data_IF_825472864203
#
_entry.id   IF_825472864203
#
_cell.length_a   1.000
_cell.length_b   1.000
_cell.length_c   1.000
_cell.angle_alpha   90.00
_cell.angle_beta   90.00
_cell.angle_gamma   90.00
#
_symmetry.space_group_name_H-M   'P 1'
#
loop_
_entity.id
_entity.type
_entity.pdbx_description
1 polymer ?
#
# COMPACT_ATOMS: atom_id res chain seq x y z
N UNK A 1 -11.89 -12.46 -14.92
CA UNK A 1 -11.90 -11.33 -14.14
C UNK A 1 -10.88 -10.51 -14.47
N UNK A 2 -11.02 -9.41 -14.88
CA UNK A 2 -9.90 -8.61 -15.39
C UNK A 2 -9.37 -8.03 -13.62
N UNK A 3 -8.23 -7.82 -13.18
CA UNK A 3 -7.19 -7.44 -12.64
C UNK A 3 -7.24 -6.00 -12.17
N UNK A 4 -7.78 -5.88 -11.42
CA UNK A 4 -7.37 -4.15 -11.00
C UNK A 4 -6.19 -3.54 -10.90
N UNK A 5 -5.23 -3.74 -11.76
CA UNK A 5 -4.11 -3.25 -12.28
C UNK A 5 -4.58 -2.85 -13.72
N UNK A 6 -5.33 -3.70 -14.06
CA UNK A 6 -5.86 -3.53 -15.80
C UNK A 6 -6.53 -2.06 -15.92
N UNK A 7 -7.26 -2.28 -14.92
CA UNK A 7 -8.32 -0.64 -14.51
C UNK A 7 -7.66 0.56 -14.58
N UNK A 8 -6.80 0.51 -13.58
CA UNK A 8 -6.03 1.82 -13.43
C UNK A 8 -4.88 1.84 -15.02
N UNK A 9 -4.23 1.09 -15.12
CA UNK A 9 -3.86 0.92 -16.84
C UNK A 9 -4.40 2.14 -17.63
N UNK A 10 -5.68 1.12 -17.90
CA UNK A 10 -6.64 1.99 -18.80
C UNK A 10 -7.15 2.84 -18.95
N UNK A 11 -7.25 3.15 -17.54
CA UNK A 11 -8.12 4.60 -17.04
C UNK A 11 -6.85 5.86 -17.02
N UNK A 12 -5.74 5.51 -16.93
CA UNK A 12 -4.68 6.58 -17.21
C UNK A 12 -4.18 6.72 -18.81
N UNK A 13 -4.01 5.32 -19.59
CA UNK A 13 -4.30 5.37 -20.57
C UNK A 13 -4.96 6.00 -21.94
N UNK A 14 -6.65 6.23 -21.12
CA UNK A 14 -7.66 6.92 -22.02
C UNK A 14 -7.99 8.01 -21.68
N UNK A 15 -7.40 8.63 -20.37
CA UNK A 15 -8.10 9.56 -19.81
C UNK A 15 -6.95 9.72 -18.74
N UNK A 16 -5.95 10.29 -18.94
CA UNK A 16 -4.62 10.56 -18.00
C UNK A 16 -4.71 12.02 -17.56
N UNK A 17 -5.54 12.86 -17.83
CA UNK A 17 -5.26 14.12 -17.36
C UNK A 17 -6.62 14.63 -16.40
N UNK A 18 -7.69 13.70 -16.17
CA UNK A 18 -8.77 13.85 -16.20
C UNK A 18 -8.62 13.33 -14.26
N UNK A 19 -9.28 14.02 -13.21
CA UNK A 19 -9.10 13.77 -11.80
C UNK A 19 -9.43 12.19 -11.67
N UNK A 20 -8.79 11.59 -11.38
CA UNK A 20 -8.85 10.06 -10.68
C UNK A 20 -8.98 10.07 -9.11
N UNK A 21 -8.73 11.22 -8.34
CA UNK A 21 -8.21 10.87 -6.89
C UNK A 21 -8.92 13.01 -6.64
N UNK A 22 -9.64 12.92 -5.26
CA UNK A 22 -10.00 14.06 -4.52
C UNK A 22 -9.64 13.88 -2.98
N UNK A 23 -8.82 14.40 -2.17
CA UNK A 23 -8.32 14.00 -1.07
C UNK A 23 -7.79 15.31 -0.26
N UNK A 24 -9.04 15.73 0.41
CA UNK A 24 -8.61 17.28 0.75
C UNK A 24 -7.99 18.41 -0.56
N UNK A 25 -6.77 18.91 -0.03
CA UNK A 25 -5.85 19.32 -0.86
C UNK A 25 -5.22 18.74 -2.29
N UNK A 26 -4.89 17.27 -2.37
CA UNK A 26 -4.28 16.87 -2.60
C UNK A 26 -5.56 16.36 -4.22
N UNK A 27 -4.81 16.56 -5.29
CA UNK A 27 -5.28 16.49 -6.85
C UNK A 27 -4.88 15.02 -7.71
N UNK A 28 -5.04 14.41 -7.70
CA UNK A 28 -4.21 13.62 -8.83
C UNK A 28 -5.32 13.02 -10.00
N UNK A 29 -4.24 12.85 -10.96
CA UNK A 29 -5.73 12.83 -12.33
C UNK A 29 -4.91 11.04 -12.67
N UNK A 30 -5.29 10.65 -13.82
CA UNK A 30 -5.17 9.09 -13.49
C UNK A 30 -3.95 8.84 -13.74
N UNK A 31 -3.12 9.74 -14.51
CA UNK A 31 -1.77 9.24 -15.03
C UNK A 31 -1.01 9.48 -13.74
N UNK A 32 -0.87 10.38 -12.84
CA UNK A 32 -0.75 10.62 -11.70
C UNK A 32 -0.48 9.71 -10.38
N UNK A 33 -2.02 8.66 -10.44
CA UNK A 33 -2.36 7.99 -9.79
C UNK A 33 -1.54 6.57 -9.87
N UNK A 34 -1.52 6.17 -11.38
CA UNK A 34 -0.98 5.04 -12.00
C UNK A 34 0.95 4.91 -11.66
N UNK A 35 1.07 6.21 -11.85
CA UNK A 35 2.37 6.76 -11.43
C UNK A 35 2.86 6.27 -10.48
N UNK A 36 2.26 6.86 -9.07
CA UNK A 36 2.06 6.37 -7.86
C UNK A 36 2.56 5.13 -7.28
N UNK A 37 1.18 4.36 -8.08
CA UNK A 37 1.06 3.52 -7.44
C UNK A 37 1.95 2.31 -8.16
N UNK A 38 2.22 2.59 -9.28
CA UNK A 38 3.58 1.69 -10.05
C UNK A 38 5.37 1.99 -9.07
N UNK A 39 5.13 3.19 -8.26
CA UNK A 39 6.12 3.55 -7.74
C UNK A 39 5.61 2.33 -6.20
N UNK A 40 4.85 2.54 -5.87
CA UNK A 40 4.39 2.08 -4.61
C UNK A 40 5.20 0.15 -4.60
N UNK A 41 4.96 0.11 -5.81
CA UNK A 41 4.53 -1.41 -6.26
C UNK A 41 6.11 -1.92 -5.96
N UNK A 42 6.56 -1.17 -7.13
CA UNK A 42 8.44 -1.40 -7.69
C UNK A 42 9.09 -1.18 -5.99
N UNK A 43 8.67 -0.20 -5.23
CA UNK A 43 9.36 -0.17 -3.20
C UNK A 43 8.85 -1.48 -3.05
N UNK A 44 8.13 -1.77 -2.76
CA UNK A 44 7.31 -2.64 -2.07
C UNK A 44 7.81 -4.38 -2.40
N UNK A 45 8.07 -4.73 -3.71
CA UNK A 45 8.65 -5.62 -4.17
C UNK A 45 10.50 -5.45 -3.64
N UNK A 46 10.91 -4.17 -3.84
CA UNK A 46 12.20 -3.86 -3.65
C UNK A 46 12.84 -3.73 -1.94
N UNK A 47 11.78 -3.96 -1.41
CA UNK A 47 11.85 -4.53 -0.15
C UNK A 47 12.17 -5.87 0.04
N UNK A 48 11.77 -6.80 -0.93
CA UNK A 48 11.80 -8.45 -1.04
C UNK A 48 10.54 -9.10 -0.90
N UNK A 49 9.67 -7.64 -1.18
CA UNK A 49 7.73 -8.91 -0.76
C UNK A 49 7.77 -9.71 -1.82
N UNK A 50 7.39 -10.69 -2.38
CA UNK A 50 6.64 -11.76 -3.03
C UNK A 50 5.42 -11.85 -3.64
N UNK A 51 5.32 -12.03 -4.59
CA UNK A 51 3.61 -12.51 -5.22
C UNK A 51 2.79 -13.33 -4.09
N UNK A 52 1.88 -12.73 -3.57
CA UNK A 52 0.58 -13.61 -2.63
C UNK A 52 1.11 -12.89 -1.36
N UNK A 53 2.58 -12.40 -0.85
CA UNK A 53 2.72 -11.93 0.27
C UNK A 53 1.23 -10.58 0.68
N UNK A 54 1.04 -10.30 2.01
CA UNK A 54 0.27 -9.79 2.27
C UNK A 54 1.09 -8.22 2.80
N UNK A 55 0.33 -7.49 2.40
CA UNK A 55 0.56 -6.27 2.66
C UNK A 55 -0.86 -5.42 3.56
N UNK A 56 -0.50 -5.37 5.23
CA UNK A 56 -1.62 -4.77 5.58
C UNK A 56 -2.03 -2.88 5.59
N UNK A 57 -2.73 -2.66 5.37
CA UNK A 57 -3.07 -0.86 5.77
C UNK A 57 -4.24 -0.27 6.42
N UNK A 58 -3.42 0.50 7.27
CA UNK A 58 -4.54 0.89 8.54
C UNK A 58 -4.52 2.39 8.73
N UNK A 59 -5.20 2.73 7.11
CA UNK A 59 -5.75 4.11 7.28
C UNK A 59 -6.97 4.73 6.85
N UNK A 60 -7.44 5.98 7.98
CA UNK A 60 -8.78 6.32 6.38
C UNK A 60 -8.36 6.38 5.10
N UNK A 61 -9.88 6.60 4.33
CA UNK A 61 -9.95 6.48 2.83
C UNK A 61 -8.91 7.53 2.78
N UNK A 62 -8.24 7.83 1.89
CA UNK A 62 -7.06 8.41 1.71
C UNK A 62 -6.55 8.37 0.32
N UNK A 63 -6.07 9.36 -0.34
CA UNK A 63 -5.34 8.74 -1.53
C UNK A 63 -4.18 7.53 -1.77
N UNK A 64 -3.53 7.75 -0.46
CA UNK A 64 -2.32 6.88 -0.22
C UNK A 64 -2.88 5.51 -0.09
N UNK A 65 -4.32 5.22 0.60
CA UNK A 65 -4.94 3.93 1.00
C UNK A 65 -5.25 3.52 -0.94
N UNK A 66 -5.46 4.26 -2.29
CA UNK A 66 -6.16 3.97 -3.41
C UNK A 66 -4.68 3.35 -3.69
N UNK A 67 -3.67 3.98 -3.64
CA UNK A 67 -2.22 3.78 -4.27
C UNK A 67 -1.88 2.69 -3.53
N UNK A 68 -2.10 2.49 -2.63
CA UNK A 68 -2.04 0.73 -1.73
C UNK A 68 -2.46 -0.06 -2.26
N UNK A 69 -3.99 -0.10 -2.42
CA UNK A 69 -4.73 -1.10 -3.13
C UNK A 69 -4.47 -1.69 -4.68
N UNK A 70 -4.08 -0.20 -5.48
CA UNK A 70 -3.41 -0.44 -6.89
C UNK A 70 -1.90 -1.05 -6.51
N UNK A 71 -1.14 -0.62 -6.06
CA UNK A 71 0.29 -1.34 -6.07
C UNK A 71 0.15 -2.91 -5.62
N UNK A 72 -0.51 -2.90 -5.01
CA UNK A 72 -0.87 -4.63 -4.29
C UNK A 72 -0.95 -5.27 -5.48
N UNK A 73 -2.33 -4.86 -6.58
CA UNK A 73 -2.65 -5.26 -7.59
C UNK A 73 -1.47 -5.56 -8.35
N UNK A 74 -0.89 -4.27 -8.87
CA UNK A 74 0.39 -4.04 -10.03
C UNK A 74 1.64 -5.65 -9.53
N UNK A 75 1.83 -5.66 -7.65
CA UNK A 75 2.90 -6.46 -7.52
C UNK A 75 2.39 -7.59 -7.28
N UNK A 76 1.45 -7.81 -7.06
CA UNK A 76 0.89 -9.59 -7.36
C UNK A 76 0.78 -9.60 -5.81
N UNK A 77 0.79 -8.79 -5.09
CA UNK A 77 0.53 -8.86 -3.67
C UNK A 77 -0.55 -8.61 -3.00
N UNK A 78 -0.89 -9.24 -2.01
CA UNK A 78 -2.24 -9.54 -1.48
C UNK A 78 -2.65 -8.55 -0.28
N UNK A 79 -3.54 -7.26 -0.92
CA UNK A 79 -4.22 -6.02 0.13
C UNK A 79 -4.85 -6.54 0.56
N UNK A 80 -4.80 -6.20 2.35
CA UNK A 80 -5.05 -6.72 3.69
C UNK A 80 -5.69 -5.65 4.22
N UNK A 81 -6.82 -5.11 3.79
CA UNK A 81 -7.71 -3.83 4.47
C UNK A 81 -7.94 -3.89 5.70
N UNK A 82 -7.00 -3.16 7.09
CA UNK A 82 -7.86 -3.14 8.17
C UNK A 82 -8.82 -2.20 8.91
N UNK A 83 -9.75 -2.31 9.24
CA UNK A 83 -10.56 -1.57 10.28
C UNK A 83 -10.30 -0.41 10.83
N UNK A 84 -10.67 0.82 10.30
CA UNK A 84 -9.66 1.57 11.30
C UNK A 84 -10.47 1.96 13.04
N UNK A 85 -10.93 0.93 12.94
CA UNK A 85 -12.22 0.84 14.35
C UNK A 85 -11.45 -0.43 14.85
N UNK A 86 -10.41 -1.24 15.01
CA UNK A 86 -9.89 -2.23 15.97
C UNK A 86 -8.97 -1.79 17.09
N UNK A 87 -9.46 -2.71 17.89
CA UNK A 87 -8.45 -2.44 18.85
C UNK A 87 -7.17 -3.12 18.85
N UNK A 88 -6.07 -2.88 19.85
CA UNK A 88 -5.35 -3.99 20.15
C UNK A 88 -5.16 -5.10 19.88
N UNK A 89 -5.67 -5.89 20.59
CA UNK A 89 -6.01 -7.51 20.70
C UNK A 89 -6.59 -7.83 19.20
N UNK A 90 -7.53 -6.95 18.27
CA UNK A 90 -7.84 -7.22 17.31
C UNK A 90 -7.03 -7.48 16.15
N UNK A 91 -6.03 -6.34 16.39
CA UNK A 91 -4.84 -6.05 15.02
C UNK A 91 -4.16 -7.06 15.61
N UNK A 92 -3.79 -6.99 16.66
CA UNK A 92 -2.27 -8.71 16.78
C UNK A 92 -3.42 -10.06 16.58
N UNK A 93 -4.31 -10.05 16.67
CA UNK A 93 -4.80 -10.97 16.05
C UNK A 93 -4.86 -11.38 14.98
N UNK A 94 -5.46 -10.84 13.65
CA UNK A 94 -5.28 -10.32 12.20
C UNK A 94 -4.04 -10.45 11.72
N UNK A 95 -3.04 -10.13 12.44
CA UNK A 95 -1.83 -10.03 12.00
C UNK A 95 -0.85 -11.28 12.02
N UNK A 96 -1.02 -11.56 12.89
CA UNK A 96 -0.85 -12.98 13.24
C UNK A 96 -1.29 -14.35 12.57
N UNK A 97 -2.56 -14.03 12.41
CA UNK A 97 -3.58 -15.04 11.41
C UNK A 97 -3.37 -14.42 9.84
N UNK A 98 -2.58 -13.64 9.54
CA UNK A 98 -2.79 -13.50 8.07
C UNK A 98 -1.45 -13.51 7.65
N UNK A 99 -0.14 -13.39 8.55
CA UNK A 99 1.48 -14.02 8.69
C UNK A 99 1.37 -12.45 7.72
N UNK A 100 0.85 -11.08 7.71
CA UNK A 100 1.25 -10.06 6.97
C UNK A 100 2.38 -9.38 7.09
N UNK A 101 3.50 -9.45 5.92
CA UNK A 101 4.79 -9.18 6.13
C UNK A 101 5.34 -7.50 6.18
N UNK A 102 4.08 -6.77 5.58
CA UNK A 102 4.61 -5.08 5.92
C UNK A 102 3.16 -4.87 6.35
N UNK A 103 3.28 -3.48 6.83
CA UNK A 103 2.01 -2.98 7.32
C UNK A 103 2.14 -1.16 6.80
N UNK A 104 1.45 -0.66 5.97
CA UNK A 104 1.38 0.83 5.97
C UNK A 104 0.31 1.35 6.62
N UNK A 105 0.36 2.34 7.92
CA UNK A 105 0.02 3.23 8.69
C UNK A 105 0.07 4.23 8.49
N UNK A 106 -1.11 5.48 8.89
CA UNK A 106 -0.98 6.83 9.23
C UNK A 106 -0.88 7.07 10.72
N UNK A 107 -0.49 8.10 10.61
CA UNK A 107 -0.03 9.03 12.11
C UNK A 107 -1.27 8.47 12.86
N UNK A 108 -2.43 8.80 12.66
CA UNK A 108 -3.55 8.55 13.44
C UNK A 108 -3.56 7.05 14.63
N UNK A 109 -2.54 5.82 13.41
CA UNK A 109 -3.25 5.23 14.44
C UNK A 109 -1.43 3.87 14.82
N UNK A 110 -0.60 4.79 14.89
CA UNK A 110 0.44 4.62 15.22
C UNK A 110 0.56 4.22 17.28
N UNK A 111 -0.29 5.08 17.72
CA UNK A 111 -0.46 4.58 19.19
C UNK A 111 -0.82 2.92 19.65
N UNK A 112 -2.04 2.52 18.58
CA UNK A 112 -2.66 1.35 18.76
C UNK A 112 -1.37 0.38 18.29
N UNK A 113 -1.06 0.84 17.34
CA UNK A 113 0.04 -0.57 16.14
C UNK A 113 1.25 -0.57 16.91
N UNK A 114 1.76 0.28 17.65
CA UNK A 114 2.69 -0.15 18.51
C UNK A 114 2.48 -0.48 19.96
N UNK A 115 1.42 -0.86 20.46
CA UNK A 115 0.77 -1.94 21.57
C UNK A 115 1.04 -3.41 20.93
N UNK A 116 1.09 -3.21 19.55
CA UNK A 116 0.94 -5.05 19.37
C UNK A 116 2.01 -5.17 18.37
N UNK A 117 3.01 -4.25 17.79
CA UNK A 117 4.20 -4.51 16.51
C UNK A 117 4.69 -5.70 17.33
N UNK A 118 5.07 -5.63 18.75
CA UNK A 118 6.45 -6.21 19.02
C UNK A 118 5.34 -8.26 19.32
N UNK A 119 4.30 -8.00 19.08
CA UNK A 119 3.68 -9.32 19.13
C UNK A 119 3.13 -10.02 17.35
N UNK A 120 3.32 -9.13 16.47
CA UNK A 120 3.48 -9.51 15.04
C UNK A 120 4.77 -10.18 14.67
N UNK A 121 5.37 -11.18 14.26
CA UNK A 121 7.20 -11.75 14.25
C UNK A 121 6.70 -11.63 12.48
N UNK A 122 5.83 -11.72 12.05
CA UNK A 122 6.02 -12.11 10.31
C UNK A 122 5.68 -10.78 9.93
N UNK A 123 5.53 -9.27 10.86
CA UNK A 123 5.96 -8.28 9.85
C UNK A 123 7.70 -8.22 9.79
N UNK A 124 8.05 -7.61 8.67
CA UNK A 124 9.18 -7.60 8.18
C UNK A 124 9.08 -6.01 7.71
N UNK A 125 8.44 -5.35 7.68
CA UNK A 125 8.27 -3.74 6.88
C UNK A 125 7.27 -2.78 7.84
N UNK A 126 7.65 -1.59 8.12
CA UNK A 126 6.74 -0.95 9.02
C UNK A 126 6.63 0.47 7.94
N UNK A 127 5.96 0.89 6.70
CA UNK A 127 5.99 2.11 6.24
C UNK A 127 4.69 2.79 7.21
N UNK A 128 5.70 4.34 7.41
CA UNK A 128 4.79 5.45 7.34
C UNK A 128 4.04 6.70 6.80
N UNK A 129 2.86 6.80 6.63
CA UNK A 129 2.19 7.60 5.46
C UNK A 129 1.90 8.98 6.00
N UNK A 130 2.52 9.99 5.30
CA UNK A 130 1.89 10.90 6.01
C UNK A 130 2.58 11.57 7.34
N UNK A 131 3.58 10.89 8.03
CA UNK A 131 3.58 11.29 9.60
C UNK A 131 5.15 12.33 8.96
N UNK A 132 5.49 13.17 10.10
CA UNK A 132 6.22 14.42 9.91
C UNK A 132 7.09 13.71 11.01
N UNK A 133 6.71 12.82 11.94
CA UNK A 133 7.83 12.32 13.36
C UNK A 133 7.57 10.82 13.38
N UNK A 134 8.08 10.31 12.04
CA UNK A 134 7.58 8.65 11.85
C UNK A 134 8.80 8.34 13.06
N UNK A 135 8.73 6.88 13.32
CA UNK A 135 9.28 6.20 14.27
C UNK A 135 10.66 6.23 13.51
N UNK A 136 11.89 5.63 14.29
CA UNK A 136 13.97 5.56 13.07
C UNK A 136 13.45 4.70 12.35
N UNK A 137 12.64 3.47 12.91
CA UNK A 137 12.55 2.09 12.03
C UNK A 137 11.49 1.85 11.16
N UNK A 138 10.85 3.02 10.75
CA UNK A 138 9.65 3.20 9.92
C UNK A 138 10.87 3.46 8.41
N UNK A 139 9.56 3.07 7.41
CA UNK A 139 10.40 3.58 6.11
C UNK A 139 9.03 4.50 5.90
N UNK A 140 9.69 6.06 5.57
CA UNK A 140 8.93 7.05 4.92
C UNK A 140 8.71 6.87 3.64
N UNK A 141 7.09 6.39 3.62
CA UNK A 141 6.53 6.21 1.99
C UNK A 141 6.67 7.00 1.00
N UNK A 142 6.46 8.54 1.27
CA UNK A 142 7.01 9.23 0.03
C UNK A 142 8.59 9.01 -0.69
N UNK A 143 9.12 8.89 0.53
CA UNK A 143 10.97 8.90 -0.20
C UNK A 143 11.19 7.21 -0.65
N UNK A 144 10.22 6.24 -0.31
CA UNK A 144 10.25 4.77 -0.95
C UNK A 144 9.62 5.31 -2.42
N UNK A 145 8.67 5.98 -2.13
CA UNK A 145 7.61 6.05 -3.45
C UNK A 145 9.28 6.83 -4.42
N UNK A 146 9.83 7.94 -4.21
CA UNK A 146 10.49 9.08 -4.54
C UNK A 146 11.71 8.19 -5.11
N UNK A 147 12.27 6.39 -4.73
CA UNK A 147 13.24 6.10 -5.00
C UNK A 147 13.32 5.04 -5.99
N UNK A 148 12.06 4.87 -6.09
CA UNK A 148 11.10 3.81 -6.89
C UNK A 148 10.97 3.93 -8.53
N UNK A 149 10.82 3.40 -9.39
CA UNK A 149 10.52 3.73 -10.73
C UNK A 149 9.08 3.74 -10.74
N UNK A 150 8.62 4.79 -11.64
CA UNK A 150 7.53 4.75 -12.19
C UNK A 150 6.89 3.68 -13.30
N UNK A 151 8.11 3.35 -13.82
CA UNK A 151 7.09 1.77 -14.73
C UNK A 151 6.63 0.71 -13.83
N UNK A 152 5.78 0.18 -14.82
CA UNK A 152 5.27 -1.17 -14.09
C UNK A 152 5.87 -1.93 -14.26
N UNK A 153 6.26 -3.06 -13.55
CA UNK A 153 6.71 -3.83 -13.62
C UNK A 153 5.53 -4.84 -13.24
N UNK A 154 5.05 -5.53 -13.86
CA UNK A 154 4.10 -6.43 -14.17
C UNK A 154 4.02 -7.78 -13.34
N UNK A 155 3.62 -8.08 -12.05
CA UNK A 155 3.59 -9.37 -11.34
C UNK A 155 3.25 -10.47 -12.33
N UNK A 156 3.93 -11.71 -12.84
CA UNK A 156 3.78 -12.72 -13.50
C UNK A 156 2.58 -13.68 -12.89
N UNK A 157 1.50 -12.94 -12.71
CA UNK A 157 -0.22 -13.42 -12.07
C UNK A 157 -0.14 -14.79 -12.30
N UNK A 158 0.44 -15.06 -13.14
CA UNK A 158 -0.51 -16.62 -13.76
C UNK A 158 -1.80 -16.61 -14.31
N UNK A 159 -2.50 -15.86 -14.11
CA UNK A 159 -3.46 -15.48 -15.34
C UNK A 159 -3.69 -15.99 -16.49
N UNK A 160 -3.92 -16.82 -16.92
CA UNK A 160 -4.15 -17.51 -18.03
C UNK A 160 -4.79 -16.90 -18.90
N UNK A 161 -4.95 -16.51 -20.09
CA UNK A 161 -6.07 -15.57 -21.15
C UNK A 161 -7.19 -16.13 -21.26
#
# INVERSE_FOLDING_TARGET
>A
MYPASRILDRAARFFPDRPAMIDGDVRLNYRQLEQRANRLANALLGLGLEAGDRVAILDWNSHRYAEAYYACAIAGLTFLPLNSRLAAPELEYIFNDSDARAVLLSEPFLAVFEEVKSNAPSLEFTIGMGMADAPEDYRNYEELLAAASDRATPADTGVDD
#
